data_IF_519604171321
#
_entry.id   IF_519604171321
#
_cell.length_a   1.000
_cell.length_b   1.000
_cell.length_c   1.000
_cell.angle_alpha   90.00
_cell.angle_beta   90.00
_cell.angle_gamma   90.00
#
_symmetry.space_group_name_H-M   'P 1'
#
loop_
_entity.id
_entity.type
_entity.pdbx_description
1 polymer ?
#
# COMPACT_ATOMS: atom_id res chain seq x y z
N UNK A 1 -33.59 -7.20 -26.23
CA UNK A 1 -32.46 -8.21 -26.82
C UNK A 1 -31.19 -7.30 -26.76
N UNK A 2 -30.68 -6.00 -26.40
CA UNK A 2 -29.70 -4.74 -26.47
C UNK A 2 -29.36 -4.41 -24.94
N UNK A 3 -30.14 -4.88 -24.04
CA UNK A 3 -29.48 -4.12 -23.09
C UNK A 3 -28.40 -4.61 -22.38
N UNK A 4 -27.16 -5.31 -22.82
CA UNK A 4 -26.09 -5.53 -22.61
C UNK A 4 -25.54 -4.29 -23.23
N UNK A 5 -25.64 -3.50 -24.11
CA UNK A 5 -25.04 -2.25 -24.38
C UNK A 5 -24.98 -1.33 -22.78
N UNK A 6 -26.09 -1.18 -22.80
CA UNK A 6 -26.68 -0.19 -21.20
C UNK A 6 -25.57 -0.88 -20.28
N UNK A 7 -25.01 0.38 -19.56
CA UNK A 7 -24.54 0.42 -18.60
C UNK A 7 -25.05 1.52 -17.47
N UNK A 8 -25.11 1.44 -16.24
CA UNK A 8 -25.53 2.77 -15.19
C UNK A 8 -24.48 3.28 -15.31
N UNK A 9 -24.39 4.89 -15.44
CA UNK A 9 -23.14 5.62 -15.17
C UNK A 9 -23.14 6.04 -13.91
N UNK A 10 -21.50 5.65 -13.75
CA UNK A 10 -20.91 5.56 -12.14
C UNK A 10 -19.92 6.55 -12.52
N UNK A 11 -20.23 8.05 -12.02
CA UNK A 11 -19.18 8.63 -11.92
C UNK A 11 -18.80 9.10 -10.06
N UNK A 12 -17.75 9.97 -10.03
CA UNK A 12 -16.80 10.31 -8.78
C UNK A 12 -17.58 11.45 -8.40
N UNK A 13 -18.30 11.68 -7.21
CA UNK A 13 -18.87 12.54 -6.85
C UNK A 13 -20.09 12.94 -7.83
N UNK A 14 -20.48 14.19 -7.44
CA UNK A 14 -21.84 14.88 -7.70
C UNK A 14 -21.67 15.56 -8.98
N UNK A 15 -20.70 15.11 -9.91
CA UNK A 15 -20.81 15.85 -11.03
C UNK A 15 -21.66 15.75 -12.28
N UNK A 16 -22.79 16.30 -12.41
CA UNK A 16 -23.25 15.78 -14.06
C UNK A 16 -22.02 15.60 -14.84
N UNK A 17 -22.89 14.36 -16.19
CA UNK A 17 -21.94 14.42 -16.96
C UNK A 17 -22.79 14.75 -18.62
N UNK A 18 -21.92 15.72 -19.23
CA UNK A 18 -22.09 16.21 -20.40
C UNK A 18 -22.95 15.15 -21.04
N UNK A 19 -23.98 15.32 -21.75
CA UNK A 19 -24.77 14.39 -22.96
C UNK A 19 -24.23 14.71 -23.79
N UNK A 20 -24.26 13.27 -24.57
CA UNK A 20 -23.62 13.11 -25.89
C UNK A 20 -24.72 13.88 -26.62
N UNK A 21 -24.62 13.77 -27.96
CA UNK A 21 -25.83 14.07 -29.21
C UNK A 21 -26.03 13.15 -29.59
N UNK A 22 -26.94 12.49 -30.46
CA UNK A 22 -27.16 11.67 -31.16
C UNK A 22 -26.67 11.86 -32.60
N UNK A 23 -25.82 10.83 -33.47
CA UNK A 23 -25.47 11.17 -34.76
C UNK A 23 -24.52 12.33 -34.23
N UNK A 24 -23.89 12.47 -33.27
CA UNK A 24 -22.47 13.44 -33.44
C UNK A 24 -21.42 12.80 -32.68
N UNK A 25 -20.28 13.27 -33.28
CA UNK A 25 -18.83 12.12 -33.41
C UNK A 25 -18.55 12.25 -31.95
N UNK A 26 -19.29 13.58 -31.26
CA UNK A 26 -18.51 13.74 -29.64
C UNK A 26 -18.27 12.48 -29.02
N UNK A 27 -19.02 11.57 -28.74
CA UNK A 27 -18.72 10.36 -28.28
C UNK A 27 -17.82 9.63 -28.88
N UNK A 28 -17.87 9.47 -29.92
CA UNK A 28 -16.64 8.55 -30.50
C UNK A 28 -15.09 9.53 -29.95
N UNK A 29 -15.14 10.54 -30.58
CA UNK A 29 -13.54 11.17 -29.77
C UNK A 29 -13.40 10.75 -28.42
N UNK A 30 -14.64 10.44 -27.57
CA UNK A 30 -14.41 10.81 -25.93
C UNK A 30 -13.98 9.30 -26.11
N UNK A 31 -14.66 8.54 -26.23
CA UNK A 31 -13.95 6.90 -26.10
C UNK A 31 -12.79 6.58 -26.75
N UNK A 32 -12.36 6.98 -28.16
CA UNK A 32 -11.48 7.03 -28.23
C UNK A 32 -9.96 7.53 -27.64
N UNK A 33 -10.33 8.58 -26.75
CA UNK A 33 -9.24 9.20 -26.53
C UNK A 33 -9.39 8.50 -24.87
N UNK A 34 -10.49 8.08 -24.52
CA UNK A 34 -10.14 6.83 -23.12
C UNK A 34 -9.50 5.85 -23.43
N UNK A 35 -9.69 5.14 -24.35
CA UNK A 35 -9.42 3.92 -24.48
C UNK A 35 -7.55 4.16 -25.25
N UNK A 36 -7.56 5.24 -25.63
CA UNK A 36 -5.93 6.01 -25.79
C UNK A 36 -5.14 5.87 -24.04
N UNK A 37 -5.64 6.36 -23.36
CA UNK A 37 -5.29 6.77 -22.11
C UNK A 37 -5.30 5.43 -21.38
N UNK A 38 -6.22 4.46 -21.28
CA UNK A 38 -6.07 3.26 -20.38
C UNK A 38 -5.21 2.57 -21.00
N UNK A 39 -4.80 2.64 -22.22
CA UNK A 39 -3.49 1.65 -23.03
C UNK A 39 -2.23 2.15 -22.88
N UNK A 40 -2.00 3.95 -22.54
CA UNK A 40 -0.91 4.47 -22.03
C UNK A 40 -0.63 4.17 -20.47
N UNK A 41 -1.86 3.96 -20.11
CA UNK A 41 -1.53 3.71 -18.31
C UNK A 41 -1.23 2.08 -17.99
N UNK A 42 -2.02 1.17 -18.71
CA UNK A 42 -1.57 -0.36 -18.91
C UNK A 42 -0.33 -0.47 -19.00
N UNK A 43 0.61 0.28 -20.26
CA UNK A 43 1.73 0.02 -21.00
C UNK A 43 2.89 0.09 -19.61
N UNK A 44 2.72 1.89 -19.19
CA UNK A 44 3.08 2.80 -17.78
C UNK A 44 3.43 1.22 -16.19
N UNK A 45 1.93 0.70 -15.94
CA UNK A 45 2.20 -0.05 -15.41
C UNK A 45 2.66 -1.52 -15.60
N UNK A 46 2.49 -1.99 -16.92
CA UNK A 46 3.60 -3.25 -17.31
C UNK A 46 4.98 -2.98 -17.72
N UNK A 47 5.23 -1.70 -17.91
CA UNK A 47 6.92 -1.23 -17.87
C UNK A 47 8.00 -1.30 -16.39
N UNK A 48 6.76 -0.69 -15.51
CA UNK A 48 7.06 -0.88 -14.39
C UNK A 48 6.99 -1.88 -13.23
N UNK A 49 5.97 -3.06 -13.80
CA UNK A 49 6.19 -4.08 -13.26
C UNK A 49 7.41 -4.88 -13.98
N UNK A 50 7.95 -5.17 -15.16
CA UNK A 50 8.69 -5.29 -15.47
C UNK A 50 10.57 -5.10 -15.34
N UNK A 51 10.23 -3.55 -15.34
CA UNK A 51 11.51 -3.56 -14.56
C UNK A 51 12.13 -4.02 -13.45
N UNK A 52 10.77 -3.95 -12.56
CA UNK A 52 10.81 -4.76 -11.30
C UNK A 52 11.10 -6.01 -10.85
N UNK A 53 10.49 -7.20 -12.06
CA UNK A 53 10.90 -8.62 -12.09
C UNK A 53 11.62 -8.90 -12.55
N UNK A 54 12.64 -7.85 -13.31
CA UNK A 54 14.01 -8.04 -14.00
C UNK A 54 15.20 -7.60 -12.78
N UNK A 55 14.57 -7.16 -11.85
CA UNK A 55 15.76 -6.67 -10.79
C UNK A 55 16.24 -7.58 -9.71
N UNK A 56 16.79 -8.11 -8.86
CA UNK A 56 17.51 -8.66 -7.31
C UNK A 56 16.76 -7.40 -6.62
N UNK A 57 15.59 -8.38 -6.13
CA UNK A 57 15.63 -7.82 -4.65
C UNK A 57 16.35 -8.49 -3.44
N UNK A 58 15.68 -7.56 -2.19
CA UNK A 58 16.30 -8.10 -1.15
C UNK A 58 15.35 -9.19 -0.45
N UNK A 59 15.68 -10.32 0.07
CA UNK A 59 15.19 -10.69 0.76
C UNK A 59 15.46 -11.00 2.17
N UNK A 60 14.28 -10.88 3.56
CA UNK A 60 14.46 -11.31 5.01
C UNK A 60 14.33 -11.99 5.39
N UNK A 61 14.77 -12.65 6.66
CA UNK A 61 15.29 -13.69 7.44
C UNK A 61 13.33 -14.22 7.81
N UNK A 62 13.75 -15.81 7.55
CA UNK A 62 12.35 -16.29 8.28
C UNK A 62 11.94 -15.98 9.56
N UNK A 63 10.93 -15.90 9.99
CA UNK A 63 10.29 -15.45 11.59
C UNK A 63 10.64 -16.74 12.32
N UNK A 64 10.86 -17.73 12.04
CA UNK A 64 11.77 -19.25 12.88
C UNK A 64 13.15 -18.44 13.22
N UNK A 65 13.63 -17.97 12.30
CA UNK A 65 14.78 -17.55 12.16
C UNK A 65 15.38 -16.21 13.85
N UNK A 66 14.19 -15.75 14.03
CA UNK A 66 14.70 -14.80 15.26
C UNK A 66 13.28 -14.67 16.36
N UNK A 67 13.47 -15.04 17.61
CA UNK A 67 12.43 -15.15 18.18
C UNK A 67 11.52 -13.77 18.36
N UNK A 68 12.37 -12.64 18.55
CA UNK A 68 11.33 -11.65 18.63
C UNK A 68 10.25 -10.93 17.56
N UNK A 69 10.41 -12.18 16.51
CA UNK A 69 9.05 -11.63 15.68
C UNK A 69 7.56 -11.94 16.45
N UNK A 70 7.63 -13.69 16.60
CA UNK A 70 6.81 -14.00 17.47
C UNK A 70 6.46 -13.34 18.74
N UNK A 71 7.09 -12.73 19.05
CA UNK A 71 6.69 -11.74 20.90
C UNK A 71 6.62 -10.23 20.06
N UNK A 72 7.09 -10.31 19.30
CA UNK A 72 6.61 -8.36 18.19
C UNK A 72 4.76 -9.22 17.97
N UNK A 73 4.28 -10.14 17.53
CA UNK A 73 2.87 -10.65 17.04
C UNK A 73 2.12 -11.13 18.34
N UNK A 74 2.59 -11.80 19.22
CA UNK A 74 2.12 -11.56 20.55
C UNK A 74 1.78 -10.19 21.49
N UNK A 75 2.18 -9.30 21.25
CA UNK A 75 2.29 -8.10 22.02
C UNK A 75 1.03 -7.60 21.21
N UNK A 76 0.42 -7.90 20.59
CA UNK A 76 -0.11 -7.12 19.60
C UNK A 76 -2.02 -7.82 20.55
N UNK A 77 -2.57 -6.35 21.22
CA UNK A 77 -3.60 -6.42 22.27
C UNK A 77 -4.94 -6.78 21.66
N UNK A 78 -4.62 -6.92 20.18
CA UNK A 78 -6.25 -7.42 19.89
C UNK A 78 -6.29 -9.03 19.10
N UNK A 79 -7.20 -9.58 18.67
CA UNK A 79 -7.59 -10.44 18.01
C UNK A 79 -7.19 -10.16 16.48
N UNK A 80 -6.68 -11.16 15.79
CA UNK A 80 -6.34 -11.11 14.30
C UNK A 80 -8.20 -11.38 13.59
N UNK A 81 -8.44 -11.13 12.40
CA UNK A 81 -9.72 -11.61 11.69
C UNK A 81 -8.93 -11.91 10.76
N UNK A 82 -9.83 -13.47 10.24
CA UNK A 82 -9.04 -14.19 9.06
C UNK A 82 -8.49 -13.36 7.61
N UNK A 83 -8.96 -12.49 7.62
CA UNK A 83 -8.46 -11.73 6.06
C UNK A 83 -7.03 -11.08 6.40
N UNK A 84 -7.17 -10.30 8.14
CA UNK A 84 -5.59 -9.84 8.44
C UNK A 84 -4.78 -11.11 8.58
N UNK A 85 -5.47 -11.89 9.29
CA UNK A 85 -4.25 -13.22 9.21
C UNK A 85 -3.48 -13.46 7.85
N UNK A 86 -4.64 -13.41 6.81
CA UNK A 86 -4.15 -13.57 5.72
C UNK A 86 -2.80 -12.75 5.16
N UNK A 87 -3.40 -11.23 5.03
CA UNK A 87 -2.94 -10.13 4.86
C UNK A 87 -1.42 -10.05 4.95
N UNK A 88 -1.42 -10.69 6.56
CA UNK A 88 -0.16 -10.65 6.99
C UNK A 88 1.14 -11.62 6.54
N UNK A 89 0.19 -13.11 6.50
CA UNK A 89 1.16 -14.36 6.18
C UNK A 89 1.41 -13.85 4.73
N UNK A 90 0.92 -13.36 3.35
CA UNK A 90 1.26 -13.08 2.59
C UNK A 90 2.33 -11.89 2.05
N UNK A 91 1.57 -10.46 2.65
CA UNK A 91 3.17 -9.83 3.16
C UNK A 91 4.38 -10.13 3.34
N UNK A 92 4.47 -10.75 4.72
CA UNK A 92 5.72 -11.54 4.87
C UNK A 92 6.22 -12.51 3.95
N UNK A 93 5.37 -13.66 3.50
CA UNK A 93 6.21 -14.35 2.27
C UNK A 93 6.72 -13.37 1.05
N UNK A 94 6.01 -12.42 0.93
CA UNK A 94 6.89 -11.72 -0.07
C UNK A 94 8.07 -10.86 -0.05
N UNK A 95 7.98 -10.25 1.20
CA UNK A 95 9.63 -10.13 1.79
C UNK A 95 10.28 -10.70 1.82
N UNK A 96 10.16 -12.07 1.57
CA UNK A 96 11.43 -13.35 1.93
C UNK A 96 11.86 -13.28 0.61
N UNK A 97 10.67 -13.22 -0.32
CA UNK A 97 11.54 -13.77 -1.68
C UNK A 97 12.16 -12.51 -2.14
N UNK A 98 13.55 -13.47 -3.33
CA UNK A 98 14.58 -12.93 -3.50
C UNK A 98 13.65 -11.90 -4.78
N UNK A 99 12.25 -11.58 -5.16
CA UNK A 99 11.93 -10.64 -5.93
C UNK A 99 11.61 -9.41 -4.94
N UNK A 100 11.59 -8.19 -5.30
CA UNK A 100 10.60 -6.78 -4.52
C UNK A 100 9.46 -7.14 -4.34
N UNK A 101 8.89 -6.65 -3.42
CA UNK A 101 7.68 -6.47 -3.17
C UNK A 101 6.89 -5.65 -3.58
N UNK A 102 5.54 -5.73 -4.30
CA UNK A 102 4.58 -4.64 -4.49
C UNK A 102 3.24 -4.98 -4.31
N UNK A 103 2.87 -4.66 -3.25
CA UNK A 103 1.48 -5.08 -2.42
C UNK A 103 0.38 -4.27 -2.30
N UNK A 104 -0.91 -4.18 -2.59
CA UNK A 104 -1.66 -2.78 -2.21
C UNK A 104 -2.44 -3.89 -1.30
N UNK A 105 -2.42 -3.15 -0.11
CA UNK A 105 -3.60 -3.87 1.44
C UNK A 105 -4.91 -2.92 0.83
N UNK A 106 -5.73 -3.27 1.21
CA UNK A 106 -7.56 -2.43 1.02
C UNK A 106 -8.00 -3.08 1.54
N UNK A 107 -8.24 -1.87 2.33
CA UNK A 107 -9.79 -2.26 3.73
C UNK A 107 -10.09 -0.81 4.29
N UNK A 108 -11.34 -0.93 5.33
CA UNK A 108 -11.79 0.17 5.62
C UNK A 108 -11.01 0.71 6.55
N UNK A 109 -11.46 2.05 7.36
CA UNK A 109 -11.06 2.33 8.31
C UNK A 109 -11.05 1.37 9.69
N UNK A 110 -9.95 1.21 10.14
CA UNK A 110 -10.22 0.17 11.63
C UNK A 110 -9.37 -1.61 11.20
N UNK A 111 -9.53 -1.48 9.87
CA UNK A 111 -9.61 -2.74 9.58
C UNK A 111 -8.01 -3.00 9.91
N UNK A 112 -6.93 -2.84 10.62
CA UNK A 112 -6.22 -2.86 10.67
C UNK A 112 -4.89 -3.09 10.08
N UNK A 113 -4.66 -2.18 8.91
CA UNK A 113 -3.54 -2.08 7.61
C UNK A 113 -2.41 -1.75 8.61
N UNK A 114 -2.66 -0.99 9.45
CA UNK A 114 -1.54 -0.54 9.94
C UNK A 114 -0.93 -1.72 10.98
N UNK A 115 -1.39 -2.68 11.08
CA UNK A 115 -0.57 -3.49 11.84
C UNK A 115 0.20 -4.71 10.74
N UNK A 116 -0.65 -4.43 9.56
CA UNK A 116 0.10 -5.57 8.16
C UNK A 116 1.38 -4.75 8.68
N UNK A 117 1.80 -3.33 8.07
CA UNK A 117 2.24 -2.73 7.41
C UNK A 117 3.44 -2.67 8.96
N UNK A 118 3.06 -2.79 10.22
CA UNK A 118 4.08 -2.59 11.71
C UNK A 118 4.79 -4.09 11.40
N UNK A 119 4.68 -5.41 11.12
CA UNK A 119 5.13 -6.48 10.81
C UNK A 119 5.77 -6.29 9.51
N UNK A 120 5.08 -6.18 8.81
CA UNK A 120 6.30 -5.98 7.62
C UNK A 120 7.28 -4.98 7.84
N UNK A 121 7.36 -3.94 8.32
CA UNK A 121 8.57 -2.92 9.03
C UNK A 121 9.39 -4.14 10.09
N UNK A 122 8.45 -4.54 10.91
CA UNK A 122 9.87 -4.99 11.88
C UNK A 122 10.54 -6.29 11.29
N UNK A 123 9.98 -6.97 10.58
CA UNK A 123 10.77 -8.45 9.97
C UNK A 123 11.62 -7.85 9.25
N UNK A 124 11.62 -6.64 8.23
CA UNK A 124 12.75 -5.36 7.75
C UNK A 124 14.05 -5.08 8.52
N UNK A 125 13.06 -4.90 9.15
CA UNK A 125 14.28 -4.61 10.69
C UNK A 125 15.40 -5.29 11.03
N UNK A 126 14.17 -6.80 11.19
CA UNK A 126 15.58 -7.76 11.63
C UNK A 126 16.23 -8.01 10.51
N UNK A 127 15.77 -8.15 9.57
CA UNK A 127 16.80 -8.36 8.17
C UNK A 127 18.19 -7.47 8.38
N UNK A 128 18.30 -6.43 9.10
CA UNK A 128 19.25 -5.08 9.26
C UNK A 128 19.10 -4.27 8.22
N UNK A 129 17.45 -4.11 7.67
CA UNK A 129 17.21 -2.87 6.72
C UNK A 129 16.53 -1.73 7.65
N UNK A 130 16.48 -0.68 7.11
CA UNK A 130 15.88 0.78 7.90
C UNK A 130 14.70 0.59 6.69
N UNK A 131 13.42 1.15 6.83
CA UNK A 131 12.21 0.91 6.76
C UNK A 131 12.02 2.86 6.54
N UNK A 132 11.27 2.97 5.70
CA UNK A 132 10.83 4.19 5.09
C UNK A 132 9.12 4.32 5.33
N UNK A 133 7.92 5.49 6.08
CA UNK A 133 6.70 4.71 6.02
C UNK A 133 6.29 6.35 5.73
N UNK A 134 5.54 6.67 4.22
CA UNK A 134 5.46 7.94 4.05
C UNK A 134 3.87 7.95 3.88
N UNK A 135 3.82 9.02 4.85
CA UNK A 135 2.00 9.42 4.79
C UNK A 135 1.75 11.14 4.16
N UNK A 136 0.62 11.48 3.44
CA UNK A 136 0.06 11.92 2.50
C UNK A 136 0.21 13.35 3.79
N UNK A 137 0.06 13.30 4.63
CA UNK A 137 -0.49 14.77 5.59
C UNK A 137 0.33 14.17 7.12
N UNK A 138 0.89 15.44 7.58
CA UNK A 138 1.78 15.59 8.47
C UNK A 138 0.94 15.57 9.97
N UNK A 139 -0.38 14.94 9.98
CA UNK A 139 -1.43 14.35 10.91
C UNK A 139 -1.32 13.45 10.56
N UNK A 140 -1.19 12.11 9.48
CA UNK A 140 -1.07 11.17 9.56
C UNK A 140 -0.05 10.45 9.54
N UNK A 141 1.12 11.02 9.26
CA UNK A 141 2.52 10.98 10.19
C UNK A 141 3.11 10.99 11.01
N UNK A 142 2.40 11.89 11.82
CA UNK A 142 2.82 12.00 13.13
C UNK A 142 1.44 10.76 14.02
N UNK A 143 0.25 10.43 13.69
CA UNK A 143 -0.34 8.75 14.26
C UNK A 143 0.33 7.75 14.01
N UNK A 144 1.24 8.06 12.49
CA UNK A 144 1.94 6.43 12.18
C UNK A 144 3.28 6.68 13.69
N UNK A 145 3.98 7.86 13.52
CA UNK A 145 4.94 7.91 14.33
C UNK A 145 4.61 7.52 15.93
N UNK A 146 3.43 7.88 16.62
CA UNK A 146 3.35 7.48 17.64
C UNK A 146 2.67 5.92 17.85
N UNK A 147 1.87 5.71 16.94
CA UNK A 147 1.88 4.11 16.70
C UNK A 147 3.26 3.05 16.61
N UNK A 148 4.11 3.67 15.87
CA UNK A 148 5.31 2.91 15.46
C UNK A 148 6.18 2.75 16.70
N UNK A 149 6.45 3.87 17.65
CA UNK A 149 7.27 4.07 18.88
C UNK A 149 6.71 3.75 19.71
N UNK A 150 5.44 3.46 19.73
CA UNK A 150 4.43 2.72 20.65
C UNK A 150 4.71 0.99 20.81
N UNK A 151 4.56 0.95 19.26
CA UNK A 151 4.39 -0.69 19.20
C UNK A 151 6.13 -1.42 19.39
N UNK A 152 6.81 -0.70 19.04
CA UNK A 152 8.40 -0.93 19.30
C UNK A 152 8.88 -0.63 20.21
N UNK A 153 8.52 0.18 20.99
CA UNK A 153 9.42 0.75 22.03
C UNK A 153 10.48 -0.37 23.02
N UNK A 154 9.62 -1.44 23.29
CA UNK A 154 10.40 -2.74 23.92
C UNK A 154 12.11 -3.61 23.40
N UNK A 155 12.22 -3.01 21.84
CA UNK A 155 13.25 -3.21 21.34
C UNK A 155 14.41 -2.46 20.93
N UNK A 156 15.63 -2.43 20.76
CA UNK A 156 15.87 -1.46 19.97
C UNK A 156 16.02 -0.58 19.03
N UNK A 157 14.99 -0.21 18.56
CA UNK A 157 15.00 0.07 17.41
C UNK A 157 14.41 1.79 17.97
N UNK A 158 15.39 2.38 16.81
CA UNK A 158 14.68 3.96 16.47
C UNK A 158 14.24 4.08 15.57
N UNK A 159 12.70 4.62 15.67
CA UNK A 159 11.34 5.54 15.22
C UNK A 159 11.60 7.19 15.35
N UNK A 160 11.91 7.66 14.13
CA UNK A 160 12.04 9.51 13.95
C UNK A 160 10.90 9.20 12.74
N UNK A 161 10.57 10.82 13.29
CA UNK A 161 9.34 11.82 12.45
C UNK A 161 10.09 12.65 11.34
N UNK A 162 10.71 12.80 10.06
CA UNK A 162 10.81 13.59 9.17
C UNK A 162 9.10 14.29 8.50
N UNK A 163 9.27 15.94 9.17
CA UNK A 163 7.77 16.60 8.86
C UNK A 163 8.08 17.87 8.71
N UNK A 164 7.28 18.68 8.16
CA UNK A 164 7.46 19.87 7.82
C UNK A 164 7.56 21.18 9.76
N UNK A 165 6.90 20.10 10.43
CA UNK A 165 6.22 20.63 12.09
C UNK A 165 8.17 20.92 12.73
N UNK A 166 8.76 19.60 12.13
CA UNK A 166 10.35 20.17 12.72
C UNK A 166 11.28 20.51 12.38
N UNK A 167 11.71 21.48 12.74
CA UNK A 167 12.98 22.78 12.54
C UNK A 167 14.41 21.85 12.25
N UNK A 168 14.93 22.84 11.70
CA UNK A 168 15.99 22.56 10.81
C UNK A 168 17.24 21.59 11.38
N UNK A 169 16.95 22.46 12.65
CA UNK A 169 17.86 21.45 13.87
C UNK A 169 17.90 20.63 14.21
N UNK A 170 16.29 19.88 14.35
CA UNK A 170 15.67 18.73 14.38
C UNK A 170 15.69 17.59 13.44
N UNK A 171 15.92 18.15 12.71
CA UNK A 171 15.95 17.05 10.53
C UNK A 171 17.27 16.60 10.82
#
# INVERSE_FOLDING_TARGET
RESHLLSRYVGMGRITPRLSKLGGNGWERTRKAAEHATLDLAAELLSVQAARTTRPGISHPRDEENPWMGEFERSFPHRETPDQTRAIAETKNDLERASPMDRLICGDVGFGKTEVALRAAFKCLLGGRQVAVLAPTTVLAQQLHETFRERMARWPISVELLSSYRTATQR
#
